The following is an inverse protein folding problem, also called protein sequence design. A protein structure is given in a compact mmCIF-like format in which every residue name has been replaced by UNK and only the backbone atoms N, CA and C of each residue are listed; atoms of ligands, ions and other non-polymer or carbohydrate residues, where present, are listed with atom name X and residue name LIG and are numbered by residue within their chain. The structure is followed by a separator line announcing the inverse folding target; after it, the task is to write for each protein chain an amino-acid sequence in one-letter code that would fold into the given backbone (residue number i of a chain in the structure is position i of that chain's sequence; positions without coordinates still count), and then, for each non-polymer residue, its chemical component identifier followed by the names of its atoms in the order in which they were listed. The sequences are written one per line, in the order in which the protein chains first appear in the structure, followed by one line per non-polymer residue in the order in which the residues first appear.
data_IF_230551652656
#
_entry.id   IF_230551652656
#
_cell.length_a   1.000
_cell.length_b   1.000
_cell.length_c   1.000
_cell.angle_alpha   90.00
_cell.angle_beta   90.00
_cell.angle_gamma   90.00
#
_symmetry.space_group_name_H-M   'P 1'
#
loop_
_entity.id
_entity.type
_entity.pdbx_description
1 polymer ?
#
# COMPACT_ATOMS: atom_id res chain seq x y z
N UNK A 1 27.20 -53.52 -16.16
CA UNK A 1 26.28 -54.45 -15.63
C UNK A 1 25.76 -53.90 -14.19
N UNK A 2 24.67 -54.16 -13.76
CA UNK A 2 23.64 -53.74 -12.48
C UNK A 2 22.49 -52.53 -13.20
N UNK A 3 21.88 -52.10 -13.51
CA UNK A 3 20.23 -52.96 -13.36
C UNK A 3 19.53 -51.23 -13.25
N UNK A 4 18.41 -50.86 -13.97
CA UNK A 4 17.18 -50.01 -13.46
C UNK A 4 16.27 -50.71 -12.81
N UNK A 5 15.75 -49.75 -11.84
CA UNK A 5 14.36 -50.60 -11.43
C UNK A 5 13.25 -48.89 -11.35
N UNK A 6 12.25 -49.39 -12.03
CA UNK A 6 11.34 -48.63 -12.04
C UNK A 6 10.64 -48.79 -11.61
N UNK A 7 9.45 -47.94 -10.64
CA UNK A 7 8.47 -48.13 -9.48
C UNK A 7 7.68 -47.76 -9.70
N UNK A 8 6.47 -47.81 -9.72
CA UNK A 8 4.75 -47.98 -10.76
C UNK A 8 4.43 -46.72 -10.23
N UNK A 9 3.74 -45.49 -10.85
CA UNK A 9 2.93 -44.15 -10.69
C UNK A 9 1.46 -45.10 -10.32
N UNK A 10 1.08 -44.17 -8.58
CA UNK A 10 -0.05 -44.81 -8.21
C UNK A 10 -1.00 -43.43 -8.98
N UNK A 11 -2.17 -43.73 -9.73
CA UNK A 11 -3.37 -43.59 -10.27
C UNK A 11 -3.87 -43.07 -9.17
N UNK A 12 -4.29 -41.76 -8.58
CA UNK A 12 -5.42 -41.75 -7.42
C UNK A 12 -6.87 -41.42 -8.52
N UNK A 13 -8.03 -42.62 -8.43
CA UNK A 13 -9.24 -42.41 -8.99
C UNK A 13 -10.20 -41.02 -8.01
N UNK A 14 -11.01 -40.27 -9.33
CA UNK A 14 -11.73 -39.25 -8.99
C UNK A 14 -13.40 -40.27 -8.67
N UNK A 15 -13.74 -39.84 -7.87
CA UNK A 15 -14.95 -40.47 -7.10
C UNK A 15 -16.08 -39.20 -8.29
N UNK A 16 -17.12 -39.94 -8.78
CA UNK A 16 -18.38 -39.15 -10.02
C UNK A 16 -19.65 -38.41 -8.86
N UNK A 17 -19.87 -37.75 -9.52
CA UNK A 17 -20.88 -36.62 -9.08
C UNK A 17 -22.14 -37.14 -8.98
N UNK A 18 -22.70 -36.88 -7.74
CA UNK A 18 -24.09 -37.71 -7.42
C UNK A 18 -25.02 -35.97 -7.94
N UNK A 19 -25.80 -36.14 -8.89
CA UNK A 19 -27.06 -35.55 -8.97
C UNK A 19 -28.15 -35.39 -8.12
N UNK A 20 -28.02 -34.86 -7.43
CA UNK A 20 -29.75 -34.33 -6.62
C UNK A 20 -31.09 -33.64 -7.20
N UNK A 21 -31.95 -33.94 -7.26
CA UNK A 21 -33.45 -33.64 -7.52
C UNK A 21 -33.83 -32.29 -7.34
N UNK A 22 -34.11 -31.79 -8.44
CA UNK A 22 -35.25 -30.75 -7.78
C UNK A 22 -36.58 -31.09 -7.18
N UNK A 23 -37.04 -30.44 -6.06
CA UNK A 23 -38.41 -30.46 -5.92
C UNK A 23 -39.15 -29.40 -5.74
N UNK A 24 -40.00 -29.03 -6.36
CA UNK A 24 -41.33 -28.16 -6.71
C UNK A 24 -42.18 -28.18 -5.66
N UNK A 25 -42.29 -27.09 -4.81
CA UNK A 25 -43.29 -27.01 -4.15
C UNK A 25 -43.83 -25.52 -3.86
N UNK A 26 -44.93 -25.22 -4.59
CA UNK A 26 -45.64 -24.18 -4.27
C UNK A 26 -46.33 -23.83 -3.31
N UNK A 27 -46.43 -22.87 -2.91
CA UNK A 27 -46.70 -23.03 -1.50
C UNK A 27 -47.40 -21.22 -1.31
N UNK A 28 -49.02 -21.07 -1.24
CA UNK A 28 -49.53 -20.00 -1.43
C UNK A 28 -49.40 -19.14 -0.02
N UNK A 29 -49.46 -17.84 -0.04
CA UNK A 29 -48.83 -16.54 1.01
C UNK A 29 -49.87 -16.22 1.38
N UNK A 30 -50.91 -16.33 1.77
CA UNK A 30 -51.70 -15.34 2.28
C UNK A 30 -51.18 -13.85 3.12
N UNK A 31 -51.29 -12.63 2.26
CA UNK A 31 -50.51 -11.14 3.01
C UNK A 31 -51.65 -10.84 4.33
N UNK A 32 -51.42 -10.72 5.37
CA UNK A 32 -51.75 -10.53 6.81
C UNK A 32 -50.43 -9.00 6.79
N UNK A 33 -51.30 -7.99 6.38
CA UNK A 33 -50.87 -6.72 7.06
C UNK A 33 -50.99 -6.45 8.20
N UNK A 34 -49.63 -6.56 8.71
CA UNK A 34 -49.67 -5.69 10.32
C UNK A 34 -48.84 -4.25 10.48
N UNK A 35 -49.79 -3.65 10.54
CA UNK A 35 -49.01 -1.91 10.88
C UNK A 35 -48.88 -1.99 12.09
N UNK A 36 -47.53 -2.10 11.67
CA UNK A 36 -46.56 -1.97 13.56
C UNK A 36 -45.70 -1.03 13.15
N UNK A 37 -46.63 -0.24 14.29
CA UNK A 37 -45.94 1.61 14.67
C UNK A 37 -44.71 1.27 15.29
N UNK A 38 -43.40 0.98 14.24
CA UNK A 38 -42.25 1.15 14.90
C UNK A 38 -41.56 2.22 15.42
N UNK A 39 -41.57 2.62 17.01
CA UNK A 39 -41.04 3.99 17.14
C UNK A 39 -39.10 3.46 16.88
N UNK A 40 -38.96 3.63 16.25
CA UNK A 40 -37.42 4.12 15.59
C UNK A 40 -36.58 4.21 16.88
N UNK A 41 -36.23 3.99 17.49
CA UNK A 41 -34.36 4.06 18.44
C UNK A 41 -33.58 4.18 17.38
N UNK A 42 -33.53 4.87 16.95
CA UNK A 42 -31.93 5.24 16.63
C UNK A 42 -31.04 5.10 17.58
N UNK A 43 -30.35 4.47 17.85
CA UNK A 43 -29.15 3.86 18.53
C UNK A 43 -28.21 4.76 18.03
N UNK A 44 -28.48 6.07 17.60
CA UNK A 44 -26.55 6.60 17.73
C UNK A 44 -25.41 6.07 17.85
N UNK A 45 -25.24 5.22 17.04
CA UNK A 45 -23.37 4.42 17.68
C UNK A 45 -22.74 5.68 17.83
N UNK A 46 -21.54 5.79 17.96
CA UNK A 46 -20.36 6.89 18.03
C UNK A 46 -20.37 7.13 16.62
N UNK A 47 -20.63 8.94 16.28
CA UNK A 47 -20.57 9.17 14.85
C UNK A 47 -19.53 8.11 14.32
N UNK A 48 -19.52 7.35 13.12
CA UNK A 48 -18.40 7.06 12.40
C UNK A 48 -18.00 8.41 11.31
N UNK A 49 -16.49 8.97 11.68
CA UNK A 49 -16.16 9.71 10.49
C UNK A 49 -16.38 9.60 9.29
N UNK A 50 -17.89 10.73 8.67
CA UNK A 50 -17.97 10.57 7.30
C UNK A 50 -16.56 10.83 6.41
N UNK A 51 -16.10 9.78 6.01
CA UNK A 51 -14.92 10.34 5.02
C UNK A 51 -15.45 10.97 3.66
N UNK A 52 -14.86 12.20 2.90
CA UNK A 52 -16.02 12.74 2.41
C UNK A 52 -15.44 12.07 1.14
N UNK A 53 -16.60 11.93 0.73
CA UNK A 53 -16.54 11.10 -1.53
C UNK A 53 -16.83 12.00 -1.69
N UNK A 54 -17.24 13.29 -1.28
CA UNK A 54 -18.01 14.40 -1.55
C UNK A 54 -17.35 15.57 -2.31
N UNK A 55 -16.10 15.12 -3.04
CA UNK A 55 -15.44 15.87 -3.72
C UNK A 55 -14.62 15.57 -5.59
N UNK A 56 -16.17 15.52 -6.54
CA UNK A 56 -15.89 15.07 -7.69
C UNK A 56 -15.56 16.38 -8.50
N UNK A 57 -15.26 17.13 -7.89
CA UNK A 57 -14.64 18.34 -8.70
C UNK A 57 -13.47 19.36 -8.24
N UNK A 58 -12.49 18.87 -8.34
CA UNK A 58 -11.06 19.34 -8.62
C UNK A 58 -10.43 18.59 -7.34
N UNK A 59 -9.25 17.23 -7.47
CA UNK A 59 -8.63 16.51 -6.21
C UNK A 59 -9.26 16.17 -5.38
N UNK A 60 -8.81 15.09 -5.13
CA UNK A 60 -8.99 14.33 -3.67
C UNK A 60 -8.80 15.80 -2.20
N UNK A 61 -9.54 15.47 -1.38
CA UNK A 61 -8.61 16.68 -0.05
C UNK A 61 -7.30 16.11 0.18
N UNK A 62 -6.75 17.11 0.49
CA UNK A 62 -5.52 16.70 1.33
C UNK A 62 -5.66 15.52 2.83
N UNK A 63 -5.17 14.28 3.01
CA UNK A 63 -5.14 13.38 4.10
C UNK A 63 -4.79 14.32 5.20
N UNK A 64 -5.34 13.84 6.65
CA UNK A 64 -5.07 14.45 7.90
C UNK A 64 -4.60 13.00 8.28
N UNK A 65 -3.52 13.16 9.79
CA UNK A 65 -2.76 11.88 10.25
C UNK A 65 -3.29 11.79 11.65
N UNK A 66 -4.51 12.85 12.60
CA UNK A 66 -5.26 12.58 13.37
C UNK A 66 -5.81 11.10 13.55
N UNK A 67 -6.24 10.69 14.50
CA UNK A 67 -6.94 9.56 14.60
C UNK A 67 -8.00 8.83 13.50
N UNK A 68 -8.54 10.51 13.35
CA UNK A 68 -9.89 10.60 12.14
C UNK A 68 -9.69 10.28 10.85
N UNK A 69 -8.77 11.03 10.67
CA UNK A 69 -7.60 11.11 9.50
C UNK A 69 -7.21 9.84 8.54
N UNK A 70 -6.21 9.07 9.58
CA UNK A 70 -6.28 7.84 9.90
C UNK A 70 -7.21 6.86 9.63
N UNK A 71 -8.55 6.83 10.36
CA UNK A 71 -9.49 5.47 10.45
C UNK A 71 -10.20 6.29 8.52
N UNK A 72 -10.02 7.11 7.70
CA UNK A 72 -10.17 7.82 6.45
C UNK A 72 -9.42 7.10 5.65
N UNK A 73 -8.33 7.51 5.53
CA UNK A 73 -6.88 6.55 4.67
C UNK A 73 -7.47 4.93 4.90
N UNK A 74 -7.86 4.64 5.64
CA UNK A 74 -7.71 3.21 6.00
C UNK A 74 -8.95 2.81 5.60
N UNK A 75 -10.35 3.58 5.57
CA UNK A 75 -11.44 3.11 4.97
C UNK A 75 -11.30 3.70 3.26
N UNK A 76 -11.03 4.34 3.01
CA UNK A 76 -11.12 4.88 1.59
C UNK A 76 -9.62 3.91 0.69
N UNK A 77 -8.78 3.47 1.46
CA UNK A 77 -7.95 2.88 1.06
C UNK A 77 -6.44 4.44 0.40
N UNK A 78 -7.06 5.08 0.29
CA UNK A 78 -6.44 6.63 -0.02
C UNK A 78 -5.53 7.12 0.88
N UNK A 79 -4.10 7.98 0.33
CA UNK A 79 -3.77 8.80 1.01
C UNK A 79 -3.10 9.78 0.47
N UNK A 80 -3.42 11.33 0.82
CA UNK A 80 -2.86 12.52 -0.29
C UNK A 80 -2.23 13.67 0.44
N UNK A 81 -1.19 14.12 0.32
CA UNK A 81 0.02 14.37 0.86
C UNK A 81 0.89 15.84 0.17
N UNK A 82 0.85 17.25 0.43
CA UNK A 82 1.34 18.00 0.04
C UNK A 82 2.83 18.44 0.55
N UNK A 83 3.70 18.00 -0.98
CA UNK A 83 4.76 18.59 0.08
C UNK A 83 5.28 19.73 -1.46
N UNK A 84 4.60 20.41 -2.26
CA UNK A 84 5.08 21.30 -3.25
C UNK A 84 5.49 22.18 -2.91
N UNK A 85 5.33 22.83 -1.41
CA UNK A 85 5.75 24.12 -1.13
C UNK A 85 6.76 23.80 0.01
N UNK A 86 7.53 22.31 0.13
CA UNK A 86 8.78 21.60 1.34
C UNK A 86 8.05 20.91 1.88
N UNK A 87 8.50 21.19 3.52
CA UNK A 87 8.07 20.09 4.71
C UNK A 87 6.40 20.79 4.89
N UNK A 88 6.21 19.28 5.09
CA UNK A 88 4.68 19.68 5.95
C UNK A 88 4.30 19.70 7.24
N UNK A 89 3.73 21.19 7.49
CA UNK A 89 3.46 22.02 8.33
C UNK A 89 2.64 20.58 9.21
N UNK A 90 2.59 20.36 10.80
CA UNK A 90 2.34 19.36 11.51
C UNK A 90 0.56 19.73 11.81
N UNK A 91 0.19 21.12 11.75
CA UNK A 91 -0.96 21.65 11.76
C UNK A 91 -2.14 20.91 10.55
N UNK A 92 -1.65 21.39 9.27
CA UNK A 92 -2.18 20.70 8.24
C UNK A 92 -2.25 19.12 8.47
N UNK A 93 -1.56 18.86 9.01
CA UNK A 93 -1.82 17.00 9.13
C UNK A 93 -3.19 16.94 10.42
N UNK A 94 -3.30 17.71 11.08
CA UNK A 94 -4.28 17.58 12.66
C UNK A 94 -3.49 16.83 13.17
N UNK A 95 -1.73 17.01 13.78
CA UNK A 95 -1.23 16.91 14.63
C UNK A 95 -0.74 18.33 15.26
N UNK A 96 -1.02 18.00 17.28
CA UNK A 96 -0.20 19.20 17.89
C UNK A 96 1.62 19.21 17.53
N UNK A 97 2.03 20.09 18.02
CA UNK A 97 3.68 20.22 17.67
C UNK A 97 4.52 19.69 18.50
N UNK A 98 3.99 18.97 19.67
CA UNK A 98 4.33 18.15 20.46
C UNK A 98 4.21 16.61 20.78
N UNK A 99 3.53 16.55 19.39
CA UNK A 99 3.28 14.86 19.21
C UNK A 99 4.18 14.34 18.33
N UNK A 100 4.68 13.25 17.63
CA UNK A 100 4.80 13.03 16.91
C UNK A 100 4.44 11.90 16.23
N UNK A 101 4.30 11.94 14.87
CA UNK A 101 3.41 11.36 13.05
C UNK A 101 3.19 10.26 14.10
N UNK A 102 2.27 9.32 13.69
CA UNK A 102 1.70 7.86 13.80
C UNK A 102 2.40 7.46 12.63
N UNK A 103 2.87 6.17 12.81
CA UNK A 103 2.67 4.99 11.74
C UNK A 103 0.93 4.75 10.96
N UNK A 104 1.27 5.17 9.68
CA UNK A 104 -0.22 4.69 8.77
C UNK A 104 0.25 2.94 8.23
N UNK A 105 -0.73 2.56 8.50
CA UNK A 105 -0.52 0.75 7.92
C UNK A 105 -2.32 0.44 8.37
N UNK A 106 -2.40 -0.41 6.34
CA UNK A 106 -3.44 -0.82 6.32
C UNK A 106 -3.54 -2.29 6.50
N UNK A 107 -3.81 -3.32 6.92
CA UNK A 107 -4.43 -4.91 7.34
C UNK A 107 -4.96 -5.33 5.91
N UNK A 108 -5.85 -4.39 5.49
CA UNK A 108 -6.94 -5.09 4.18
C UNK A 108 -7.01 -5.04 3.23
N UNK A 109 -5.16 -4.42 3.03
CA UNK A 109 -4.87 -4.19 1.60
C UNK A 109 -3.66 -2.49 1.45
N UNK A 110 -3.07 -2.74 0.36
CA UNK A 110 -2.60 -1.46 0.13
C UNK A 110 -3.48 -0.23 0.07
N UNK A 111 -3.05 1.04 0.08
CA UNK A 111 -3.10 2.21 -0.11
C UNK A 111 -3.11 3.11 -0.93
N UNK A 112 -3.39 3.62 -2.03
CA UNK A 112 -2.98 4.45 -2.75
C UNK A 112 -2.71 5.81 -2.35
N UNK A 113 -1.46 5.92 -2.48
CA UNK A 113 -0.08 6.88 -1.81
C UNK A 113 -0.15 8.08 -3.23
N UNK A 114 -0.82 9.27 -2.83
CA UNK A 114 0.00 10.53 -3.73
C UNK A 114 0.68 11.47 -2.56
N UNK A 115 1.47 11.69 -3.40
CA UNK A 115 2.42 13.07 -2.58
C UNK A 115 2.53 14.18 -4.07
N UNK A 116 1.99 15.12 -4.04
CA UNK A 116 2.38 16.40 -4.27
C UNK A 116 3.82 17.48 -3.95
N UNK A 117 4.03 17.29 -5.30
CA UNK A 117 5.93 17.34 -5.69
C UNK A 117 5.85 19.19 -6.22
N UNK A 118 6.82 19.89 -5.97
CA UNK A 118 6.84 21.13 -7.15
C UNK A 118 6.50 20.99 -8.32
N UNK A 119 7.30 20.02 -8.82
CA UNK A 119 7.33 19.73 -10.12
C UNK A 119 6.80 18.41 -10.80
N UNK A 120 5.69 17.63 -9.20
CA UNK A 120 4.91 16.27 -10.23
C UNK A 120 4.65 15.88 -9.18
N UNK A 121 3.37 14.63 -9.15
CA UNK A 121 3.02 14.12 -8.69
C UNK A 121 3.67 12.55 -8.49
N UNK A 122 4.57 12.29 -7.14
CA UNK A 122 4.60 10.65 -7.06
C UNK A 122 3.42 10.15 -6.51
N UNK A 123 2.81 8.79 -7.27
CA UNK A 123 1.96 7.76 -7.14
C UNK A 123 2.26 6.49 -6.89
N UNK A 124 2.13 6.15 -5.61
CA UNK A 124 2.49 4.70 -5.16
C UNK A 124 1.32 3.88 -4.58
N UNK A 125 1.59 2.42 -4.75
CA UNK A 125 0.69 1.16 -3.85
C UNK A 125 1.47 1.00 -2.31
N UNK A 126 0.78 1.05 -1.56
CA UNK A 126 1.87 1.00 -0.48
C UNK A 126 0.90 0.32 1.12
N UNK A 127 1.46 -0.92 1.46
CA UNK A 127 0.66 -0.95 3.07
C UNK A 127 0.98 -0.61 4.56
N UNK A 128 1.78 0.48 3.89
CA UNK A 128 2.62 1.29 5.31
C UNK A 128 2.68 2.41 4.55
N UNK A 129 2.54 3.71 5.46
CA UNK A 129 2.98 4.89 5.35
C UNK A 129 3.58 5.74 6.39
N UNK A 130 5.28 6.07 6.79
CA UNK A 130 5.92 6.54 8.16
C UNK A 130 6.15 8.12 7.80
N UNK A 131 5.92 8.87 8.81
CA UNK A 131 6.19 9.98 8.58
C UNK A 131 7.97 10.75 9.67
N UNK A 132 8.45 11.47 9.52
CA UNK A 132 9.62 11.45 10.12
C UNK A 132 8.93 13.02 10.61
N UNK A 133 9.32 12.75 11.97
CA UNK A 133 9.25 14.11 12.46
C UNK A 133 9.62 14.02 14.53
N UNK A 134 9.88 14.89 14.63
CA UNK A 134 10.00 14.78 16.45
C UNK A 134 9.29 15.14 16.86
N UNK A 135 9.07 15.59 18.75
CA UNK A 135 8.43 16.64 19.59
C UNK A 135 8.49 17.86 19.57
N UNK A 136 9.87 18.11 19.00
CA UNK A 136 10.15 19.50 18.87
C UNK A 136 10.40 19.97 17.21
N UNK A 137 9.77 19.51 16.28
CA UNK A 137 9.35 19.76 15.02
C UNK A 137 8.10 20.33 15.08
N UNK A 138 7.98 21.47 14.04
CA UNK A 138 6.49 21.69 14.13
C UNK A 138 6.07 21.34 12.56
N UNK A 139 7.19 20.55 11.65
CA UNK A 139 7.02 20.18 10.24
C UNK A 139 7.43 18.52 10.46
N UNK A 140 7.00 17.48 9.43
CA UNK A 140 7.02 16.64 8.92
C UNK A 140 7.87 16.81 8.00
N UNK A 141 9.35 16.96 7.74
CA UNK A 141 10.11 16.79 6.63
C UNK A 141 10.50 15.78 5.71
N UNK A 142 10.01 14.27 6.19
CA UNK A 142 10.11 13.07 5.26
C UNK A 142 9.15 12.24 5.50
N UNK A 143 8.10 11.81 4.05
CA UNK A 143 7.34 10.61 3.99
C UNK A 143 8.38 9.12 3.92
N UNK A 144 7.84 8.28 4.48
CA UNK A 144 8.41 6.66 4.08
C UNK A 144 7.46 5.93 4.12
N UNK A 145 7.57 5.17 2.93
CA UNK A 145 6.80 4.11 2.07
C UNK A 145 7.40 2.66 1.87
N UNK A 146 6.73 1.93 1.75
CA UNK A 146 7.86 0.58 1.63
C UNK A 146 6.60 -0.07 0.29
N UNK A 147 7.55 -0.63 -0.42
CA UNK A 147 7.08 -1.10 -1.96
C UNK A 147 8.07 -2.70 -1.28
N UNK A 148 6.76 -3.73 -1.77
CA UNK A 148 6.65 -5.01 -1.18
C UNK A 148 7.31 -5.93 -2.55
N UNK A 149 8.18 -6.73 -3.33
CA UNK A 149 7.84 -7.47 -4.51
C UNK A 149 8.03 -9.04 -3.80
N UNK A 150 7.46 -9.98 -4.65
CA UNK A 150 7.19 -11.18 -4.30
C UNK A 150 8.40 -12.31 -5.16
N UNK A 151 8.60 -11.70 -5.95
CA UNK A 151 10.19 -12.06 -6.99
C UNK A 151 11.01 -11.05 -7.05
N UNK A 152 12.20 -11.72 -7.40
CA UNK A 152 13.24 -10.92 -8.22
C UNK A 152 13.24 -9.83 -8.93
N UNK A 153 12.20 -10.99 -9.94
CA UNK A 153 12.17 -9.74 -11.12
C UNK A 153 11.06 -8.56 -11.25
N UNK A 154 10.35 -8.85 -9.89
CA UNK A 154 9.19 -7.84 -9.71
C UNK A 154 10.17 -6.62 -8.98
N UNK A 155 11.21 -7.50 -7.94
CA UNK A 155 11.79 -6.18 -7.66
C UNK A 155 12.21 -5.11 -8.48
N UNK A 156 12.87 -6.22 -9.38
CA UNK A 156 13.90 -5.46 -10.28
C UNK A 156 13.54 -4.30 -11.37
N UNK A 157 11.98 -4.43 -11.98
CA UNK A 157 10.88 -3.76 -12.61
C UNK A 157 10.51 -2.70 -11.82
N UNK A 158 10.38 -2.59 -10.56
CA UNK A 158 10.35 -1.59 -8.96
C UNK A 158 11.81 -0.56 -9.48
N UNK A 159 12.74 -0.86 -8.87
CA UNK A 159 14.29 -0.04 -9.50
C UNK A 159 13.83 0.35 -10.86
N UNK A 160 13.59 -0.13 -11.85
CA UNK A 160 14.07 0.21 -13.36
C UNK A 160 12.34 1.42 -13.89
N UNK A 161 11.37 1.28 -12.77
CA UNK A 161 10.12 1.95 -12.95
C UNK A 161 10.43 3.44 -11.93
N UNK A 162 11.74 3.05 -10.78
CA UNK A 162 12.16 4.62 -10.51
C UNK A 162 13.07 5.60 -11.00
N UNK A 163 13.94 4.72 -11.80
CA UNK A 163 14.61 5.93 -13.04
C UNK A 163 13.85 6.46 -13.48
N UNK A 164 13.05 5.98 -14.67
CA UNK A 164 11.77 6.68 -15.04
C UNK A 164 10.88 7.88 -14.11
N UNK A 165 10.28 7.40 -13.21
CA UNK A 165 8.90 8.07 -12.71
C UNK A 165 10.23 9.39 -12.04
N UNK A 166 11.15 9.01 -11.39
CA UNK A 166 12.40 10.07 -10.35
C UNK A 166 13.14 10.47 -10.63
N UNK A 167 13.81 9.81 -11.93
CA UNK A 167 15.56 10.35 -12.17
C UNK A 167 16.30 9.81 -11.60
N UNK A 168 16.08 8.03 -10.76
CA UNK A 168 17.46 7.48 -9.88
C UNK A 168 18.16 7.15 -11.43
N UNK A 169 19.34 6.92 -10.78
CA UNK A 169 20.25 7.23 -11.79
C UNK A 169 20.42 5.21 -12.38
N UNK A 170 20.21 5.40 -13.58
CA UNK A 170 19.98 4.27 -14.42
C UNK A 170 21.14 3.52 -14.47
N UNK A 171 22.23 3.71 -14.42
CA UNK A 171 23.58 2.49 -15.05
C UNK A 171 23.79 1.92 -13.55
N UNK A 172 23.35 3.28 -12.28
CA UNK A 172 24.06 2.63 -10.76
C UNK A 172 23.00 1.56 -10.61
N UNK A 173 21.07 1.89 -11.30
CA UNK A 173 20.40 0.62 -10.73
C UNK A 173 20.70 -0.91 -11.33
N UNK A 174 20.81 -0.61 -12.94
CA UNK A 174 21.29 -1.97 -13.60
C UNK A 174 22.98 -2.26 -13.42
N UNK A 175 23.88 -1.76 -13.08
CA UNK A 175 25.11 -2.45 -12.34
C UNK A 175 24.67 -3.01 -11.06
N UNK A 176 23.71 -2.61 -10.27
CA UNK A 176 23.61 -3.30 -9.00
C UNK A 176 22.49 -4.48 -9.16
N UNK A 177 21.58 -4.61 -10.42
CA UNK A 177 20.92 -5.33 -10.65
C UNK A 177 21.98 -6.61 -11.25
N UNK A 178 22.50 -6.57 -12.37
CA UNK A 178 23.78 -7.33 -12.67
C UNK A 178 24.93 -7.92 -11.72
N UNK A 179 24.86 -7.30 -10.58
CA UNK A 179 26.44 -7.71 -9.39
C UNK A 179 24.55 -8.91 -9.02
N UNK A 180 23.64 -8.23 -7.81
CA UNK A 180 23.16 -9.35 -7.65
C UNK A 180 22.63 -11.01 -8.40
N UNK A 181 22.04 -10.48 -9.38
CA UNK A 181 21.52 -11.48 -10.14
C UNK A 181 22.88 -12.19 -10.65
N UNK A 182 23.74 -12.32 -10.80
CA UNK A 182 25.43 -12.84 -10.89
C UNK A 182 25.53 -13.95 -9.45
N UNK A 183 24.72 -13.69 -8.68
CA UNK A 183 24.99 -14.60 -7.10
C UNK A 183 23.35 -14.85 -6.63
N UNK A 184 23.19 -16.66 -6.95
CA UNK A 184 22.14 -17.20 -6.39
C UNK A 184 21.73 -17.13 -4.90
N UNK A 185 22.89 -16.50 -3.95
CA UNK A 185 22.51 -16.45 -2.40
C UNK A 185 22.93 -14.64 -2.41
N UNK A 186 22.94 -13.59 -2.88
CA UNK A 186 23.34 -12.42 -3.19
C UNK A 186 22.39 -12.12 -1.68
N UNK A 187 22.90 -11.29 -0.66
CA UNK A 187 22.27 -10.32 0.14
C UNK A 187 22.72 -9.12 0.58
N UNK A 188 21.74 -8.21 -0.01
CA UNK A 188 22.38 -7.29 -0.36
C UNK A 188 21.36 -5.45 0.21
N UNK A 189 22.09 -5.20 1.01
CA UNK A 189 21.18 -3.27 1.67
C UNK A 189 21.94 -2.45 0.88
N UNK A 190 21.40 -1.73 0.09
CA UNK A 190 22.02 -0.72 -0.89
C UNK A 190 21.21 0.33 -0.84
N UNK A 191 21.51 2.00 -1.05
CA UNK A 191 20.71 2.76 -1.11
C UNK A 191 21.38 3.75 -2.34
N UNK A 192 20.42 3.98 -3.30
CA UNK A 192 20.53 4.43 -4.77
C UNK A 192 20.96 6.14 -4.26
N UNK A 193 21.61 6.99 -4.76
CA UNK A 193 21.32 8.46 -4.65
C UNK A 193 19.69 8.86 -5.16
N UNK A 194 19.69 10.08 -4.60
CA UNK A 194 17.92 10.40 -4.89
C UNK A 194 17.34 10.61 -6.53
N UNK A 195 16.84 10.20 -6.33
CA UNK A 195 16.15 10.62 -7.79
C UNK A 195 15.14 12.36 -7.72
N UNK A 196 15.90 13.53 -8.39
CA UNK A 196 14.57 14.39 -7.95
C UNK A 196 13.62 15.28 -9.26
N UNK A 197 13.49 14.28 -10.07
CA UNK A 197 12.60 14.81 -11.06
C UNK A 197 11.08 15.49 -10.71
N UNK A 198 10.82 15.13 -9.24
CA UNK A 198 9.02 15.77 -9.01
C UNK A 198 9.47 17.20 -8.12
N UNK A 199 10.75 17.73 -7.90
CA UNK A 199 11.12 18.65 -7.40
C UNK A 199 11.37 18.28 -5.81
N UNK A 200 10.91 16.79 -5.69
CA UNK A 200 11.85 16.85 -4.63
C UNK A 200 12.63 15.52 -4.20
N UNK A 201 13.45 15.31 -3.64
CA UNK A 201 14.44 13.74 -3.45
C UNK A 201 13.29 12.51 -3.54
N UNK A 202 14.05 11.97 -3.78
CA UNK A 202 12.87 10.33 -4.02
C UNK A 202 14.40 9.37 -3.68
N UNK A 203 14.46 8.59 -2.51
CA UNK A 203 15.75 7.86 -2.54
C UNK A 203 15.25 6.85 -1.98
N UNK A 204 15.91 5.23 -2.82
CA UNK A 204 15.49 4.07 -2.86
C UNK A 204 16.48 3.42 -1.99
N UNK A 205 16.24 3.16 -0.93
CA UNK A 205 17.08 2.06 0.20
C UNK A 205 16.07 0.72 0.00
N UNK A 206 17.33 0.00 -0.42
CA UNK A 206 16.99 -1.51 -0.71
C UNK A 206 17.47 -2.61 0.33
N UNK A 207 16.07 -3.69 0.64
CA UNK A 207 16.52 -5.07 1.16
C UNK A 207 16.14 -5.75 0.41
N UNK A 208 17.22 -6.69 -0.05
CA UNK A 208 17.60 -7.75 -0.88
C UNK A 208 17.88 -8.78 -0.49
N UNK A 209 17.02 -10.15 -0.58
CA UNK A 209 17.56 -11.60 -0.05
C UNK A 209 17.31 -12.50 -1.21
N UNK A 210 18.06 -13.10 -1.74
CA UNK A 210 17.88 -13.97 -3.21
C UNK A 210 17.44 -15.16 -2.80
N UNK A 211 17.17 -15.62 -1.35
CA UNK A 211 16.36 -16.39 -0.64
C UNK A 211 15.28 -16.11 -0.06
N UNK A 212 14.93 -15.06 0.24
CA UNK A 212 13.20 -14.30 1.20
C UNK A 212 12.27 -14.53 -0.11
N UNK A 213 11.39 -14.92 0.44
CA UNK A 213 9.98 -15.36 -0.13
C UNK A 213 9.38 -13.61 -0.66
N UNK A 214 10.24 -12.34 -0.12
CA UNK A 214 9.59 -10.79 0.08
C UNK A 214 11.12 -10.09 -0.33
N UNK A 215 11.25 -9.17 -1.18
CA UNK A 215 12.13 -8.37 -1.46
C UNK A 215 11.34 -6.69 -0.77
N UNK A 216 12.24 -5.77 -0.70
CA UNK A 216 11.74 -4.85 0.03
C UNK A 216 12.75 -3.38 -0.36
N UNK A 217 11.70 -2.03 -0.87
CA UNK A 217 12.41 -1.01 -1.37
C UNK A 217 11.67 0.24 0.05
N UNK A 218 12.52 0.64 0.74
CA UNK A 218 12.28 1.75 1.16
C UNK A 218 12.27 2.76 0.72
N UNK A 219 11.52 3.64 0.47
CA UNK A 219 11.10 4.70 -0.44
C UNK A 219 11.10 6.04 0.48
N UNK A 220 12.13 6.75 0.55
CA UNK A 220 11.93 8.24 1.28
C UNK A 220 11.69 8.95 0.66
N UNK A 221 10.54 9.99 0.70
CA UNK A 221 10.61 11.28 -0.18
C UNK A 221 10.63 12.63 1.08
N UNK A 222 11.54 13.75 0.46
CA UNK A 222 11.87 14.31 1.65
C UNK A 222 11.80 15.92 0.51
N UNK A 223 11.83 17.21 1.13
CA UNK A 223 12.06 18.57 0.18
C UNK A 223 13.60 18.33 -0.47
N UNK A 224 13.86 18.97 -1.48
CA UNK A 224 15.23 19.47 -1.77
C UNK A 224 15.67 20.64 -1.04
#
# INVERSE_FOLDING_TARGET
MTSSQSGPSRQRRVPPFGRRRTLDTAGLIVAATLALSACGFTVSGPDRPTCSEDVAAVGSPLSTIDPEGIACIRELHEARFDMSHGAIDKAILGLPVDEQAPDVSSDDGPMDLEILGPEGTLVASTDRIRFSTTDTQADVDRITYFLVADTPDEFFDMLRNGCDAYGIDRASVEDWIDAVSSDSDAVSDYSFQPGTLLGMNVNYDLRYDANASKQVVIVDVYPL
#
